data_IF_197048287635
#
_entry.id   IF_197048287635
#
_cell.length_a   1.000
_cell.length_b   1.000
_cell.length_c   1.000
_cell.angle_alpha   90.00
_cell.angle_beta   90.00
_cell.angle_gamma   90.00
#
_symmetry.space_group_name_H-M   'P 1'
#
loop_
_entity.id
_entity.type
_entity.pdbx_description
1 polymer ?
#
# COMPACT_ATOMS: atom_id res chain seq x y z
N UNK A 1 -0.69 11.68 -16.85
CA UNK A 1 0.47 12.78 -16.36
C UNK A 1 1.44 13.01 -17.65
N UNK A 2 1.99 14.21 -17.85
CA UNK A 2 3.01 14.62 -18.52
C UNK A 2 4.37 13.57 -19.32
N UNK A 3 4.82 12.73 -18.30
CA UNK A 3 5.39 11.80 -18.45
C UNK A 3 4.86 10.57 -19.64
N UNK A 4 3.44 10.39 -19.33
CA UNK A 4 2.75 9.11 -20.79
C UNK A 4 2.55 9.58 -21.44
N UNK A 5 1.95 11.00 -21.23
CA UNK A 5 1.82 11.80 -23.20
C UNK A 5 3.27 11.99 -23.51
N UNK A 6 4.32 12.22 -23.16
CA UNK A 6 5.41 12.50 -23.79
C UNK A 6 6.25 11.13 -24.23
N UNK A 7 5.49 10.20 -23.68
CA UNK A 7 5.98 8.78 -23.71
C UNK A 7 5.03 7.75 -25.41
N UNK A 8 3.82 8.53 -25.40
CA UNK A 8 2.86 8.06 -26.56
C UNK A 8 3.31 8.67 -27.81
N UNK A 9 3.86 9.90 -27.48
CA UNK A 9 4.29 11.24 -28.68
C UNK A 9 5.47 10.12 -29.08
N UNK A 10 6.53 9.81 -28.40
CA UNK A 10 7.83 9.16 -29.04
C UNK A 10 7.34 7.71 -29.80
N UNK A 11 6.34 7.03 -28.84
CA UNK A 11 5.84 5.89 -29.75
C UNK A 11 5.49 5.89 -30.70
N UNK A 12 5.04 6.93 -31.34
CA UNK A 12 4.10 7.51 -32.52
C UNK A 12 2.81 7.09 -32.17
N UNK A 13 2.33 7.14 -31.25
CA UNK A 13 0.80 6.97 -31.21
C UNK A 13 -0.09 8.22 -30.83
N UNK A 14 0.74 9.46 -31.09
CA UNK A 14 -0.17 10.80 -31.46
C UNK A 14 -0.06 11.03 -33.29
N UNK A 15 -1.62 11.31 -33.30
CA UNK A 15 -1.73 12.06 -34.73
C UNK A 15 -2.45 13.42 -34.17
N UNK A 16 -1.84 14.50 -35.20
CA UNK A 16 -2.33 15.19 -35.47
C UNK A 16 -2.72 16.08 -36.59
N UNK A 17 -4.12 15.95 -37.03
CA UNK A 17 -4.94 16.10 -38.46
C UNK A 17 -4.45 15.05 -39.60
N UNK A 18 -4.55 13.68 -38.29
CA UNK A 18 -4.58 12.44 -39.26
C UNK A 18 -2.85 12.10 -39.47
N UNK A 19 -2.00 13.09 -39.20
CA UNK A 19 -0.72 12.70 -39.33
C UNK A 19 0.55 12.17 -37.71
N UNK A 20 1.30 11.59 -38.17
CA UNK A 20 2.04 11.12 -36.82
C UNK A 20 3.00 12.03 -36.57
N UNK A 21 2.92 11.93 -35.13
CA UNK A 21 3.91 13.03 -34.54
C UNK A 21 4.26 12.88 -33.50
N UNK A 22 5.58 12.37 -33.78
CA UNK A 22 6.63 11.64 -32.50
C UNK A 22 7.46 13.06 -31.73
N UNK A 23 7.33 14.43 -31.81
CA UNK A 23 7.86 15.34 -31.26
C UNK A 23 6.98 16.04 -29.97
N UNK A 24 7.67 15.77 -28.90
CA UNK A 24 7.36 16.17 -27.99
C UNK A 24 6.96 17.77 -27.93
N UNK A 25 7.65 18.59 -28.45
CA UNK A 25 7.76 20.14 -28.70
C UNK A 25 7.01 20.61 -29.75
N UNK A 26 6.00 19.57 -30.63
CA UNK A 26 5.44 20.01 -31.30
C UNK A 26 4.28 21.20 -31.06
N UNK A 27 4.48 22.03 -31.56
CA UNK A 27 3.14 23.85 -31.17
C UNK A 27 1.90 23.23 -31.54
N UNK A 28 0.89 23.21 -31.27
CA UNK A 28 -0.53 22.92 -31.21
C UNK A 28 -1.28 23.91 -32.02
N UNK A 29 -2.20 24.24 -33.03
CA UNK A 29 -2.59 25.41 -33.77
C UNK A 29 -3.84 25.49 -32.94
N UNK A 30 -4.76 26.32 -32.94
CA UNK A 30 -6.17 26.31 -32.89
C UNK A 30 -6.91 25.55 -34.25
N UNK A 31 -7.66 24.55 -33.48
CA UNK A 31 -8.37 24.07 -34.58
C UNK A 31 -7.35 22.64 -35.09
N UNK A 32 -6.31 22.47 -34.65
CA UNK A 32 -5.99 20.58 -34.39
C UNK A 32 -6.58 19.84 -33.97
N UNK A 33 -6.82 18.62 -35.05
CA UNK A 33 -7.69 17.44 -34.32
C UNK A 33 -6.10 16.28 -33.50
N UNK A 34 -6.57 16.24 -32.58
CA UNK A 34 -5.72 15.45 -31.50
C UNK A 34 -6.22 13.97 -31.38
N UNK A 35 -5.47 12.91 -32.12
CA UNK A 35 -5.98 11.28 -31.76
C UNK A 35 -4.75 11.46 -31.24
N UNK A 36 -5.12 10.39 -29.95
CA UNK A 36 -3.77 9.22 -29.14
C UNK A 36 -4.51 7.88 -29.46
N UNK A 37 -3.77 6.99 -30.40
CA UNK A 37 -3.67 5.73 -30.53
C UNK A 37 -3.29 4.56 -29.26
N UNK A 38 -4.24 4.68 -28.23
CA UNK A 38 -3.89 3.88 -26.93
C UNK A 38 -4.06 2.59 -27.51
N UNK A 39 -2.99 1.82 -27.70
CA UNK A 39 -3.40 0.47 -27.38
C UNK A 39 -3.45 0.38 -25.96
N UNK A 40 -5.23 -0.90 -25.72
CA UNK A 40 -4.96 -1.29 -24.64
C UNK A 40 -3.60 -1.84 -23.94
N UNK A 41 -2.87 -0.83 -23.31
CA UNK A 41 -2.19 -2.11 -22.62
C UNK A 41 -2.52 -3.83 -22.30
N UNK A 42 -1.52 -4.63 -22.61
CA UNK A 42 -2.20 -5.95 -22.41
C UNK A 42 -2.19 -6.14 -21.27
N UNK A 43 -3.38 -6.23 -20.30
CA UNK A 43 -3.62 -6.54 -19.15
C UNK A 43 -2.95 -7.43 -18.76
N UNK A 44 -1.74 -8.07 -17.95
CA UNK A 44 -1.14 -8.60 -17.84
C UNK A 44 -1.85 -9.92 -17.18
N UNK A 45 -1.96 -10.70 -17.57
CA UNK A 45 -3.16 -11.97 -16.99
C UNK A 45 -2.37 -11.94 -15.70
N UNK A 46 -2.99 -12.32 -14.57
CA UNK A 46 -2.65 -12.43 -12.99
C UNK A 46 -2.49 -14.50 -13.61
N UNK A 47 -0.71 -14.10 -13.03
CA UNK A 47 -0.22 -15.46 -13.51
C UNK A 47 -0.33 -16.34 -12.03
N UNK A 48 -0.91 -17.50 -11.78
CA UNK A 48 -0.56 -18.19 -10.75
C UNK A 48 0.71 -18.61 -10.00
N UNK A 49 0.71 -18.61 -8.59
CA UNK A 49 2.32 -18.74 -7.78
C UNK A 49 1.76 -19.36 -7.30
N UNK A 50 2.92 -20.31 -7.22
CA UNK A 50 2.55 -21.58 -6.19
C UNK A 50 3.27 -21.03 -4.64
N UNK A 51 2.56 -21.00 -3.57
CA UNK A 51 2.97 -20.17 -2.52
C UNK A 51 2.21 -20.93 -1.21
N UNK A 52 1.91 -21.18 -0.35
CA UNK A 52 1.70 -21.68 0.98
C UNK A 52 0.79 -20.67 1.52
N UNK A 53 -0.57 -20.47 1.34
CA UNK A 53 -1.07 -19.34 1.61
C UNK A 53 -1.09 -20.06 3.76
N UNK A 54 -1.15 -19.25 4.64
CA UNK A 54 -1.20 -19.38 6.12
C UNK A 54 -3.09 -19.20 6.24
N UNK A 55 -3.58 -19.97 6.18
CA UNK A 55 -5.29 -19.67 5.90
C UNK A 55 -5.33 -19.82 7.53
N UNK A 56 -6.11 -18.76 8.10
CA UNK A 56 -6.27 -18.79 9.38
C UNK A 56 -7.78 -19.32 9.57
N UNK A 57 -8.55 -19.37 8.64
CA UNK A 57 -10.02 -19.56 8.45
C UNK A 57 -10.65 -19.21 6.82
N UNK A 58 -11.17 -19.85 6.53
CA UNK A 58 -12.07 -20.21 5.46
C UNK A 58 -13.65 -20.76 5.49
N UNK A 59 -14.78 -20.30 5.03
CA UNK A 59 -15.81 -20.25 4.70
C UNK A 59 -16.71 -19.98 3.18
N UNK A 60 -17.18 -20.39 2.94
CA UNK A 60 -18.21 -19.85 1.71
C UNK A 60 -18.02 -17.84 0.81
N UNK A 61 -17.63 -17.20 1.98
CA UNK A 61 -17.71 -15.83 1.68
C UNK A 61 -16.53 -15.45 1.47
N UNK A 62 -15.58 -15.92 2.65
CA UNK A 62 -14.15 -15.70 2.99
C UNK A 62 -13.16 -16.39 3.40
N UNK A 63 -11.76 -15.77 3.02
CA UNK A 63 -10.94 -16.04 3.49
C UNK A 63 -10.13 -15.24 4.13
N UNK A 64 -9.59 -15.52 5.53
CA UNK A 64 -8.31 -14.84 6.71
C UNK A 64 -7.15 -15.79 6.18
N UNK A 65 -6.54 -14.91 5.82
CA UNK A 65 -5.28 -15.18 5.64
C UNK A 65 -3.80 -14.41 7.05
N UNK A 66 -3.09 -15.56 7.30
CA UNK A 66 -2.03 -15.10 8.46
C UNK A 66 -0.58 -14.05 7.14
N UNK A 67 -0.40 -13.42 6.41
CA UNK A 67 0.34 -12.90 5.53
C UNK A 67 1.63 -12.75 6.21
N UNK A 68 2.91 -13.45 5.71
CA UNK A 68 4.13 -13.49 6.56
C UNK A 68 4.69 -12.15 5.68
N UNK A 69 5.60 -11.74 6.85
CA UNK A 69 6.54 -10.43 5.90
C UNK A 69 7.33 -10.50 4.44
N UNK A 70 7.60 -9.75 3.35
CA UNK A 70 8.23 -10.23 2.31
C UNK A 70 7.65 -10.25 1.10
N UNK A 71 6.49 -10.77 1.17
CA UNK A 71 5.40 -10.82 0.19
C UNK A 71 4.04 -9.36 -0.09
N UNK A 72 3.92 -9.15 -1.52
CA UNK A 72 3.26 -8.13 -1.43
C UNK A 72 1.53 -8.51 -1.78
N UNK A 73 0.81 -7.60 -1.36
CA UNK A 73 -0.65 -8.16 -1.60
C UNK A 73 -1.05 -8.11 -2.86
N UNK A 74 -0.63 -7.59 -3.96
CA UNK A 74 -0.84 -7.36 -5.23
C UNK A 74 0.24 -7.11 -6.19
N UNK A 75 -0.26 -7.00 -7.29
CA UNK A 75 1.09 -6.74 -8.28
C UNK A 75 0.83 -5.47 -8.62
N UNK A 76 2.88 -5.22 -8.64
CA UNK A 76 2.81 -3.78 -9.26
C UNK A 76 4.18 -3.25 -9.64
N UNK A 77 4.62 -1.94 -9.85
CA UNK A 77 5.97 -2.32 -10.31
C UNK A 77 7.20 -2.49 -9.36
N UNK A 78 8.06 -3.86 -10.23
CA UNK A 78 8.92 -4.71 -9.75
C UNK A 78 8.47 -5.57 -9.39
N UNK A 79 7.36 -5.95 -9.05
CA UNK A 79 6.56 -7.36 -8.39
C UNK A 79 5.14 -7.77 -9.50
N UNK A 80 5.20 -8.14 -9.87
CA UNK A 80 3.96 -8.62 -11.35
C UNK A 80 3.66 -10.23 -10.57
N UNK A 81 4.35 -11.16 -10.40
CA UNK A 81 3.84 -12.52 -10.75
C UNK A 81 3.80 -13.41 -9.31
N UNK A 82 4.75 -12.69 -7.88
CA UNK A 82 4.65 -13.37 -6.77
C UNK A 82 4.15 -12.80 -5.44
N UNK A 83 2.73 -12.32 -5.42
CA UNK A 83 2.14 -11.95 -4.73
C UNK A 83 1.00 -12.55 -4.13
N UNK A 84 0.52 -12.13 -3.09
CA UNK A 84 -0.66 -13.13 -1.99
C UNK A 84 -2.30 -12.70 -3.49
N UNK A 85 -2.08 -12.21 -4.83
CA UNK A 85 -3.21 -12.43 -5.14
C UNK A 85 -2.69 -13.50 -6.10
N UNK A 86 -1.54 -13.83 -6.71
CA UNK A 86 -0.94 -14.66 -7.65
C UNK A 86 -1.38 -16.01 -6.70
N UNK A 87 -0.97 -16.11 -5.56
CA UNK A 87 -1.23 -17.27 -4.59
C UNK A 87 -2.28 -17.75 -4.19
N UNK A 88 -3.58 -16.50 -4.16
CA UNK A 88 -4.34 -16.80 -4.27
C UNK A 88 -5.30 -17.39 -5.75
N UNK A 89 -5.18 -17.17 -6.59
CA UNK A 89 -5.48 -17.27 -7.87
C UNK A 89 -5.03 -19.34 -8.23
N UNK A 90 -3.86 -19.39 -8.02
CA UNK A 90 -3.21 -20.56 -7.73
C UNK A 90 -4.22 -21.40 -6.65
N UNK A 91 -4.78 -20.94 -5.26
CA UNK A 91 -5.40 -21.48 -4.73
C UNK A 91 -6.62 -21.79 -5.19
N UNK A 92 -7.85 -21.26 -5.69
CA UNK A 92 -8.80 -21.06 -6.34
C UNK A 92 -9.20 -20.38 -7.06
N UNK A 93 -8.82 -20.16 -8.20
CA UNK A 93 -9.28 -19.10 -9.30
C UNK A 93 -10.73 -19.01 -9.48
N UNK A 94 -11.38 -19.60 -9.04
CA UNK A 94 -13.36 -19.59 -9.57
C UNK A 94 -13.28 -18.96 -8.31
N UNK A 95 -13.11 -18.89 -7.24
CA UNK A 95 -13.62 -18.77 -5.98
C UNK A 95 -13.34 -17.02 -5.31
N UNK A 96 -13.22 -16.20 -6.37
CA UNK A 96 -12.87 -14.67 -5.99
C UNK A 96 -13.60 -13.63 -6.26
N UNK A 97 -13.97 -12.84 -5.66
CA UNK A 97 -14.73 -11.55 -5.92
C UNK A 97 -13.94 -11.13 -7.26
N UNK A 98 -14.52 -10.81 -8.38
CA UNK A 98 -14.34 -9.73 -9.31
C UNK A 98 -14.51 -8.60 -9.18
N UNK A 99 -15.22 -8.18 -8.74
CA UNK A 99 -15.98 -6.40 -8.36
C UNK A 99 -14.37 -5.62 -7.91
N UNK A 100 -14.07 -4.53 -8.62
CA UNK A 100 -13.08 -3.76 -8.73
C UNK A 100 -11.94 -3.71 -9.99
N UNK A 101 -10.98 -3.79 -9.63
CA UNK A 101 -9.55 -3.70 -9.95
C UNK A 101 -9.28 -5.72 -10.32
N UNK A 102 -9.24 -5.63 -11.81
CA UNK A 102 -9.02 -7.01 -12.79
C UNK A 102 -7.63 -7.77 -12.15
N UNK A 103 -6.74 -6.64 -11.79
CA UNK A 103 -5.24 -7.24 -11.17
C UNK A 103 -5.62 -7.49 -9.29
N UNK A 104 -6.53 -7.16 -8.88
CA UNK A 104 -6.85 -7.19 -7.10
C UNK A 104 -8.14 -8.25 -7.04
N UNK A 105 -8.51 -9.21 -7.46
CA UNK A 105 -10.03 -10.26 -7.16
C UNK A 105 -9.54 -10.20 -5.80
N UNK A 106 -11.40 -10.33 -5.23
CA UNK A 106 -11.42 -10.34 -3.47
C UNK A 106 -11.13 -9.57 -2.91
N UNK A 107 -9.80 -8.59 -3.42
CA UNK A 107 -9.03 -7.60 -2.17
C UNK A 107 -10.15 -6.66 -1.88
N UNK A 108 -10.47 -6.66 -0.60
CA UNK A 108 -10.91 -5.50 0.02
C UNK A 108 -10.22 -4.56 0.37
N UNK A 109 -8.97 -4.75 1.41
CA UNK A 109 -7.74 -4.08 1.81
C UNK A 109 -6.32 -4.72 1.97
N UNK A 110 -5.12 -3.86 2.41
CA UNK A 110 -4.08 -4.52 2.28
C UNK A 110 -3.15 -3.68 3.10
N UNK A 111 -2.09 -4.76 3.65
CA UNK A 111 -0.79 -4.36 4.64
C UNK A 111 0.15 -3.98 3.73
N UNK A 112 1.26 -3.61 4.02
CA UNK A 112 2.49 -3.36 3.41
C UNK A 112 3.36 -4.93 3.09
N UNK A 113 4.21 -4.33 1.99
CA UNK A 113 5.10 -5.99 1.72
C UNK A 113 5.95 -6.69 3.10
N UNK A 114 6.29 -5.43 3.61
CA UNK A 114 7.16 -6.03 4.93
C UNK A 114 6.58 -6.29 6.69
N UNK A 115 4.80 -6.11 6.53
CA UNK A 115 3.96 -6.38 7.19
C UNK A 115 3.48 -7.26 7.24
N UNK A 116 3.69 -8.07 8.63
CA UNK A 116 3.59 -9.65 8.47
C UNK A 116 1.36 -9.43 9.11
N UNK A 117 0.28 -10.56 9.14
CA UNK A 117 -0.66 -10.43 10.00
C UNK A 117 -1.97 -10.52 9.27
N UNK A 118 -3.04 -10.35 9.96
CA UNK A 118 -4.44 -11.29 9.29
C UNK A 118 -4.66 -10.43 7.94
N UNK A 119 -5.28 -10.74 6.88
CA UNK A 119 -5.66 -10.53 5.91
C UNK A 119 -7.06 -10.97 5.40
N UNK A 120 -8.01 -10.18 4.79
CA UNK A 120 -9.46 -11.15 4.48
C UNK A 120 -9.54 -10.83 3.15
N UNK A 121 -10.39 -11.75 2.51
CA UNK A 121 -10.45 -11.65 0.95
C UNK A 121 -11.62 -12.31 0.83
N UNK A 122 -12.27 -11.48 -0.18
CA UNK A 122 -14.03 -12.13 -0.34
C UNK A 122 -13.78 -12.86 -1.66
N UNK A 123 -14.25 -14.51 -1.07
CA UNK A 123 -14.92 -15.16 -2.48
C UNK A 123 -15.48 -14.96 -3.40
N UNK A 124 -16.93 -13.89 -2.67
CA UNK A 124 -17.79 -13.62 -3.77
C UNK A 124 -18.29 -12.02 -3.65
N UNK A 125 -18.48 -11.66 -4.38
CA UNK A 125 -19.03 -10.12 -4.89
C UNK A 125 -20.04 -9.94 -3.48
N UNK A 126 -21.00 -10.61 -2.87
CA UNK A 126 -22.08 -9.96 -2.09
C UNK A 126 -20.58 -9.63 -0.53
N UNK A 127 -19.62 -10.82 -0.35
CA UNK A 127 -18.44 -10.31 0.92
C UNK A 127 -18.23 -9.30 0.51
N UNK A 128 -17.62 -9.24 -0.58
CA UNK A 128 -16.65 -7.99 -1.26
C UNK A 128 -17.49 -6.56 -0.84
N UNK A 129 -18.75 -6.45 -1.38
CA UNK A 129 -19.55 -5.04 -1.01
C UNK A 129 -19.15 -5.44 0.48
N UNK A 130 -20.19 -5.84 1.37
CA UNK A 130 -20.59 -5.74 2.80
C UNK A 130 -18.79 -5.07 3.21
N UNK A 131 -17.54 -5.85 3.42
CA UNK A 131 -16.61 -5.55 3.39
C UNK A 131 -16.44 -4.46 3.13
N UNK A 132 -16.09 -4.21 1.63
CA UNK A 132 -15.49 -2.62 1.48
C UNK A 132 -16.52 -1.40 2.42
N UNK A 133 -17.70 -2.16 2.21
CA UNK A 133 -18.49 -0.94 3.29
C UNK A 133 -18.02 -0.77 4.70
N UNK A 134 -17.56 -1.45 5.04
CA UNK A 134 -17.11 -1.61 6.71
C UNK A 134 -15.87 -1.04 6.51
N UNK A 135 -14.69 -1.38 5.51
CA UNK A 135 -13.73 -1.22 5.64
C UNK A 135 -14.10 0.56 5.04
N UNK A 136 -14.50 1.30 4.60
CA UNK A 136 -14.74 2.59 4.36
C UNK A 136 -15.69 3.09 5.14
N UNK A 137 -16.56 2.59 6.11
CA UNK A 137 -16.69 3.41 7.36
C UNK A 137 -16.36 2.80 8.38
N UNK A 138 -14.73 2.83 8.50
CA UNK A 138 -14.15 2.61 9.83
C UNK A 138 -14.52 1.28 10.58
N UNK A 139 -15.89 0.46 10.41
CA UNK A 139 -16.34 0.09 11.67
C UNK A 139 -15.39 -1.44 11.71
N UNK A 140 -14.58 -1.79 11.08
CA UNK A 140 -13.38 -2.81 11.12
C UNK A 140 -12.45 -2.36 12.38
N UNK A 141 -12.26 -3.45 13.29
CA UNK A 141 -11.46 -3.01 14.15
C UNK A 141 -9.94 -3.36 14.16
N UNK A 142 -8.72 -2.34 13.67
CA UNK A 142 -7.42 -2.91 13.10
C UNK A 142 -6.30 -2.27 14.04
N UNK A 143 -5.53 -3.55 14.32
CA UNK A 143 -5.14 -3.73 16.07
C UNK A 143 -3.76 -3.88 15.03
N UNK A 144 -2.55 -3.02 15.63
CA UNK A 144 -1.20 -3.49 15.01
C UNK A 144 -0.24 -3.50 15.73
N UNK A 145 0.59 -4.61 16.66
CA UNK A 145 1.65 -4.70 17.37
C UNK A 145 3.12 -4.28 16.66
N UNK A 146 3.93 -3.56 17.09
CA UNK A 146 5.27 -3.27 16.76
C UNK A 146 6.03 -2.51 17.84
N UNK A 147 7.64 -2.88 17.38
CA UNK A 147 8.53 -2.44 17.92
C UNK A 147 9.14 -1.21 17.67
N UNK A 148 9.51 0.26 18.37
CA UNK A 148 9.75 1.33 17.91
C UNK A 148 11.24 1.99 18.78
N UNK A 149 12.03 2.20 18.28
CA UNK A 149 13.27 2.55 18.77
C UNK A 149 12.80 3.85 19.92
N UNK A 150 13.52 3.66 21.34
CA UNK A 150 13.36 5.04 22.06
C UNK A 150 11.53 4.41 23.09
N UNK A 151 11.89 5.36 23.90
CA UNK A 151 10.47 5.62 24.29
C UNK A 151 9.46 6.56 23.87
N UNK A 152 8.04 6.45 23.65
CA UNK A 152 7.65 7.56 23.26
C UNK A 152 6.65 8.07 24.72
N UNK A 153 6.64 9.44 24.50
CA UNK A 153 5.73 10.24 25.41
C UNK A 153 4.92 11.09 24.99
N UNK A 154 3.73 11.23 25.39
CA UNK A 154 2.92 10.23 26.55
C UNK A 154 2.65 8.67 26.19
N UNK A 155 3.02 7.66 27.02
CA UNK A 155 2.83 6.15 26.92
C UNK A 155 1.23 5.48 25.85
N UNK A 156 0.18 6.46 25.87
CA UNK A 156 -1.12 6.78 25.09
C UNK A 156 -1.54 7.63 24.59
N UNK A 157 -2.08 7.48 23.29
CA UNK A 157 -1.84 9.10 22.20
C UNK A 157 -2.62 9.01 20.84
N UNK A 158 -2.54 10.14 20.75
CA UNK A 158 -3.77 10.18 19.03
C UNK A 158 -2.46 10.49 18.32
N UNK A 159 -2.52 10.54 17.20
CA UNK A 159 -1.73 11.34 15.96
C UNK A 159 -2.88 11.45 15.17
N UNK A 160 -3.18 12.51 14.60
CA UNK A 160 -3.87 13.25 13.50
C UNK A 160 -3.03 14.41 12.63
N UNK A 161 -2.69 13.86 11.14
CA UNK A 161 -1.98 14.70 11.11
C UNK A 161 -2.95 14.31 9.15
N UNK A 162 -1.77 15.20 8.03
CA UNK A 162 -2.50 15.21 7.05
C UNK A 162 -0.86 14.25 6.29
N UNK A 163 -1.27 12.96 5.35
CA UNK A 163 -0.25 12.22 4.78
C UNK A 163 0.22 12.57 3.40
N UNK A 164 0.76 12.63 2.82
CA UNK A 164 0.87 13.03 1.11
C UNK A 164 2.13 12.24 1.06
N UNK A 165 2.49 11.99 -0.79
CA UNK A 165 3.59 10.87 -0.77
C UNK A 165 4.98 12.32 -0.89
N UNK A 166 5.85 11.98 -0.37
CA UNK A 166 7.01 12.43 -0.48
C UNK A 166 7.27 13.15 -1.80
N UNK A 167 7.90 14.62 -1.97
CA UNK A 167 7.95 15.47 -2.53
C UNK A 167 9.59 14.89 -3.58
N UNK A 168 10.41 14.44 -2.33
CA UNK A 168 11.99 13.58 -2.50
C UNK A 168 12.22 12.73 -2.71
N UNK A 169 10.96 11.31 -2.29
CA UNK A 169 11.21 10.30 -3.10
C UNK A 169 10.14 9.57 -2.94
N UNK A 170 9.59 9.40 -3.96
CA UNK A 170 8.10 9.21 -4.91
C UNK A 170 7.70 7.43 -3.92
N UNK A 171 8.98 6.69 -3.34
CA UNK A 171 8.66 5.92 -2.53
C UNK A 171 7.92 5.61 -1.44
N UNK A 172 8.34 6.79 -0.66
CA UNK A 172 7.69 7.27 0.31
C UNK A 172 6.34 8.16 0.69
N UNK A 173 6.10 8.08 2.09
CA UNK A 173 4.87 8.84 2.58
C UNK A 173 5.84 9.99 3.42
N UNK A 174 4.66 11.49 3.69
CA UNK A 174 5.71 11.59 4.71
C UNK A 174 4.28 12.82 5.17
N UNK A 175 4.32 13.27 6.24
CA UNK A 175 3.33 14.33 6.95
C UNK A 175 3.49 15.71 6.70
N UNK A 176 2.39 16.36 6.63
CA UNK A 176 2.10 17.46 5.61
C UNK A 176 1.27 18.32 6.67
N UNK A 177 1.62 19.56 6.56
CA UNK A 177 0.37 21.05 7.32
C UNK A 177 -0.36 21.31 6.14
N UNK A 178 -0.17 20.94 4.93
CA UNK A 178 -1.19 21.81 3.91
C UNK A 178 -1.99 20.78 3.28
N UNK A 179 -1.10 20.09 2.52
CA UNK A 179 -1.88 18.64 1.66
C UNK A 179 -1.95 17.34 1.97
N UNK A 180 -2.42 16.89 1.67
CA UNK A 180 -2.96 15.37 1.89
C UNK A 180 -4.64 15.07 2.30
N UNK A 181 -3.72 13.55 3.00
CA UNK A 181 -5.11 12.62 3.19
C UNK A 181 -5.10 12.74 4.63
N UNK A 182 -6.06 12.88 5.29
CA UNK A 182 -6.32 13.18 6.90
C UNK A 182 -6.13 11.42 7.26
N UNK A 183 -5.01 11.71 8.06
CA UNK A 183 -4.86 10.40 9.04
C UNK A 183 -4.55 10.17 10.35
N UNK A 184 -5.42 9.01 11.17
CA UNK A 184 -5.29 9.08 12.31
C UNK A 184 -4.88 7.76 13.13
N UNK A 185 -3.92 7.44 14.34
CA UNK A 185 -3.04 6.68 14.76
C UNK A 185 -3.90 6.81 15.94
N UNK A 186 -4.21 6.00 16.94
CA UNK A 186 -4.59 6.01 18.28
C UNK A 186 -2.83 4.90 18.84
N UNK A 187 -2.12 5.09 19.91
CA UNK A 187 -1.28 4.24 20.33
C UNK A 187 -1.47 4.26 21.33
N UNK A 188 -0.82 2.62 21.82
CA UNK A 188 -0.56 2.45 23.74
C UNK A 188 0.79 1.71 23.90
N UNK A 189 1.50 2.25 24.47
CA UNK A 189 2.62 1.46 25.08
C UNK A 189 2.25 0.31 25.77
N UNK A 190 2.63 -1.05 25.60
CA UNK A 190 2.39 -2.14 26.29
C UNK A 190 3.54 -2.44 27.24
N UNK A 191 5.11 -2.68 26.81
CA UNK A 191 6.26 -2.57 27.74
C UNK A 191 7.46 -1.97 26.69
N UNK A 192 8.09 -1.28 27.71
CA UNK A 192 9.54 -0.94 28.10
C UNK A 192 10.56 -1.74 27.68
N UNK A 193 11.70 -1.89 26.59
CA UNK A 193 12.65 -2.94 27.28
C UNK A 193 13.72 -1.77 27.29
N UNK A 194 14.24 -1.95 28.38
CA UNK A 194 15.60 -1.24 28.96
C UNK A 194 16.69 -2.26 29.10
N UNK A 195 18.31 -1.89 28.90
CA UNK A 195 19.42 -2.35 29.72
C UNK A 195 20.89 -1.80 29.11
N UNK A 196 21.27 -1.71 29.54
CA UNK A 196 22.62 -1.17 29.64
C UNK A 196 23.46 -1.53 28.38
N UNK A 197 22.92 -2.86 27.20
CA UNK A 197 23.67 -3.17 26.21
C UNK A 197 23.17 -2.45 24.88
N UNK A 198 22.18 -2.13 24.93
CA UNK A 198 21.14 -2.12 23.78
C UNK A 198 20.16 -1.38 23.83
N UNK A 199 20.17 -0.12 22.69
CA UNK A 199 18.80 0.55 22.98
C UNK A 199 18.13 0.09 23.58
N UNK A 200 17.20 1.51 24.15
CA UNK A 200 15.74 1.01 24.57
C UNK A 200 14.95 0.65 23.58
N UNK A 201 13.79 -0.41 24.01
CA UNK A 201 12.98 -0.23 22.78
C UNK A 201 11.40 -0.38 23.54
N UNK A 202 10.44 0.02 22.65
CA UNK A 202 8.77 0.14 23.20
C UNK A 202 8.44 -0.72 22.77
N UNK A 203 7.31 -1.72 23.00
CA UNK A 203 6.47 -2.51 22.17
C UNK A 203 5.35 -1.51 22.20
N UNK A 204 4.40 -1.67 21.42
CA UNK A 204 3.01 -0.37 20.71
C UNK A 204 1.68 -1.58 20.50
N UNK A 205 0.61 -1.21 20.70
CA UNK A 205 -0.22 -1.32 19.95
C UNK A 205 -1.12 -0.19 19.64
N UNK A 206 -1.05 -0.09 18.17
CA UNK A 206 -1.65 0.98 17.00
C UNK A 206 -3.11 0.52 16.86
N UNK A 207 -3.84 1.49 17.11
CA UNK A 207 -5.41 1.29 16.58
C UNK A 207 -5.79 2.23 15.49
N UNK A 208 -6.03 1.34 14.08
CA UNK A 208 -5.93 2.72 12.49
C UNK A 208 -7.35 3.31 12.69
N UNK A 209 -7.77 4.45 12.67
CA UNK A 209 -8.94 4.83 12.57
C UNK A 209 -9.39 5.47 11.20
N UNK A 210 -7.68 5.86 10.43
CA UNK A 210 -7.88 5.72 9.14
C UNK A 210 -7.01 4.90 8.62
N UNK A 211 -6.97 4.23 7.45
CA UNK A 211 -5.88 3.26 6.69
C UNK A 211 -4.94 3.77 5.48
N UNK A 212 -3.94 5.05 5.48
CA UNK A 212 -3.46 5.80 4.51
C UNK A 212 -2.05 4.84 4.28
N UNK A 213 -1.45 4.49 2.91
CA UNK A 213 -0.23 4.02 2.72
C UNK A 213 0.80 4.61 3.55
N UNK A 214 1.95 3.58 4.40
CA UNK A 214 2.74 3.42 5.35
C UNK A 214 1.81 3.85 6.81
N UNK A 215 1.09 4.44 6.91
CA UNK A 215 0.87 5.57 8.27
C UNK A 215 1.26 5.59 8.99
N UNK A 216 1.35 4.21 9.91
CA UNK A 216 1.94 3.82 11.02
C UNK A 216 3.77 4.28 10.92
N UNK A 217 4.12 3.91 9.89
CA UNK A 217 5.46 3.95 9.51
C UNK A 217 5.29 5.17 9.66
N UNK A 218 4.70 6.23 9.03
CA UNK A 218 5.35 7.65 8.72
C UNK A 218 4.98 8.18 10.12
N UNK A 219 3.85 7.96 10.80
CA UNK A 219 3.58 8.55 12.17
C UNK A 219 4.50 8.40 13.34
N UNK A 220 5.26 7.16 13.47
CA UNK A 220 6.12 6.60 14.14
C UNK A 220 7.17 7.78 14.39
N UNK A 221 7.96 7.27 12.85
CA UNK A 221 9.21 8.48 12.26
C UNK A 221 8.81 9.67 12.52
N UNK A 222 7.84 9.93 12.78
CA UNK A 222 7.28 11.96 12.64
C UNK A 222 7.35 12.39 14.47
N UNK A 223 7.40 11.15 15.02
CA UNK A 223 7.18 11.36 16.27
C UNK A 223 9.07 11.00 17.00
N UNK A 224 9.67 10.76 16.10
CA UNK A 224 10.83 10.49 16.33
C UNK A 224 11.23 9.11 16.59
N UNK A 225 9.94 8.04 16.91
CA UNK A 225 10.34 7.01 17.34
C UNK A 225 10.05 5.75 16.04
N UNK A 226 11.39 5.44 15.21
CA UNK A 226 10.84 5.04 14.27
C UNK A 226 11.01 3.09 14.68
N UNK A 227 10.08 2.45 13.62
CA UNK A 227 9.90 0.86 13.84
C UNK A 227 11.28 0.40 13.82
N UNK A 228 11.23 -0.53 14.10
CA UNK A 228 12.58 -1.31 14.74
C UNK A 228 12.38 -2.25 12.84
N UNK A 229 13.34 -2.03 12.44
CA UNK A 229 13.65 -2.88 11.19
C UNK A 229 13.35 -2.45 9.96
N UNK A 230 12.25 -1.28 9.90
CA UNK A 230 11.95 -0.14 8.75
C UNK A 230 12.99 0.16 8.02
N UNK A 231 13.58 -0.09 6.82
CA UNK A 231 14.75 0.09 5.74
C UNK A 231 14.12 1.87 5.27
N UNK A 232 12.94 2.01 5.64
CA UNK A 232 12.37 3.57 4.64
C UNK A 232 12.69 4.80 5.35
N UNK A 233 12.53 4.07 6.70
CA UNK A 233 11.79 5.78 7.86
C UNK A 233 12.77 5.31 8.82
N UNK A 234 13.87 4.94 8.95
CA UNK A 234 14.92 4.67 10.06
C UNK A 234 15.69 6.07 10.45
N UNK A 235 15.66 6.96 11.66
CA UNK A 235 16.55 7.61 12.12
C UNK A 235 18.03 6.90 12.06
N UNK A 236 18.46 7.11 11.55
CA UNK A 236 20.03 7.11 11.46
C UNK A 236 20.37 7.33 12.81
N UNK A 237 20.50 6.11 13.37
CA UNK A 237 21.49 5.87 14.84
C UNK A 237 23.12 6.26 14.62
N UNK A 238 23.46 7.02 15.32
CA UNK A 238 24.71 6.64 15.51
C UNK A 238 25.65 5.31 15.60
N UNK A 239 26.37 4.53 14.97
CA UNK A 239 26.55 3.54 15.50
C UNK A 239 27.07 3.84 16.65
N UNK A 240 26.66 2.65 17.37
CA UNK A 240 27.50 2.65 18.79
C UNK A 240 28.86 1.95 18.69
N UNK A 241 29.71 2.88 18.97
CA UNK A 241 31.29 2.33 19.34
C UNK A 241 31.01 1.14 20.17
#
# INVERSE_FOLDING_TARGET
>A
SRSKVKKLILSNNLKINQVIVNDPSYVLKLGDNIEFCIQPEKIQSLKPYEYKLDIVFEDDDIIVINKSSGISMHPGAGNYDNTIVNALINYNKNSLSNIGDELRPGIVHRIDKNTSGLIVVAKNNQAHEHLSKQFNKHSITRIYQLLIWGKIRPSKGKIETLITRSSKNRQMMEVSRTKGKKAITNYETLQIFENDKTPTLSLLNCKLETGRTHQIRVHMNYLGNSIVGDDKYKKKFKKIK
#
